data_IF_973737173831
#
_entry.id   IF_973737173831
#
_cell.length_a   1.000
_cell.length_b   1.000
_cell.length_c   1.000
_cell.angle_alpha   90.00
_cell.angle_beta   90.00
_cell.angle_gamma   90.00
#
_symmetry.space_group_name_H-M   'P 1'
#
loop_
_entity.id
_entity.type
_entity.pdbx_description
1 polymer ?
#
# COMPACT_ATOMS: atom_id res chain seq x y z
N UNK A 1 4.24 17.07 -12.08
CA UNK A 1 3.41 16.15 -12.48
C UNK A 1 2.81 16.11 -10.89
N UNK A 2 1.78 16.12 -10.84
CA UNK A 2 0.74 16.21 -9.63
C UNK A 2 0.24 14.35 -9.40
N UNK A 3 0.55 14.20 -7.98
CA UNK A 3 0.33 12.80 -7.64
C UNK A 3 -0.42 12.71 -6.48
N UNK A 4 -1.55 11.64 -6.42
CA UNK A 4 -2.28 11.74 -4.99
C UNK A 4 -2.66 10.12 -4.55
N UNK A 5 -2.94 9.84 -3.54
CA UNK A 5 -3.20 8.59 -3.29
C UNK A 5 -3.81 8.52 -1.91
N UNK A 6 -5.07 8.21 -1.65
CA UNK A 6 -5.76 7.87 -0.89
C UNK A 6 -5.49 6.52 0.30
N UNK A 7 -4.52 6.59 1.09
CA UNK A 7 -4.31 5.48 2.01
C UNK A 7 -5.27 5.81 3.04
N UNK A 8 -5.86 4.37 3.70
CA UNK A 8 -6.29 4.63 4.66
C UNK A 8 -5.20 3.87 5.54
N UNK A 9 -5.30 4.69 6.39
CA UNK A 9 -4.38 4.16 7.79
C UNK A 9 -3.39 5.56 8.59
N UNK A 10 -3.19 6.27 7.92
CA UNK A 10 -2.48 7.75 8.35
C UNK A 10 -3.53 8.62 7.81
N UNK A 11 -3.60 9.82 9.18
CA UNK A 11 -4.81 11.03 8.54
C UNK A 11 -4.49 11.24 7.83
N UNK A 12 -4.54 10.95 6.56
CA UNK A 12 -4.89 11.86 5.06
C UNK A 12 -4.20 11.52 3.88
N UNK A 13 -5.21 11.77 2.43
CA UNK A 13 -4.19 11.42 1.05
C UNK A 13 -3.49 12.41 1.14
N UNK A 14 -1.91 12.23 0.72
CA UNK A 14 -0.49 13.26 0.02
C UNK A 14 -1.04 13.59 -0.78
N UNK A 15 -1.14 14.45 -1.49
CA UNK A 15 -1.14 15.17 -2.90
C UNK A 15 0.40 15.55 -3.22
N UNK A 16 1.13 15.79 -4.03
CA UNK A 16 1.93 16.05 -4.29
C UNK A 16 2.71 16.83 -5.56
N UNK A 17 3.13 17.98 -5.93
CA UNK A 17 3.32 18.41 -6.90
C UNK A 17 4.92 18.06 -7.49
N UNK A 18 5.41 17.13 -7.72
CA UNK A 18 6.64 17.11 -8.71
C UNK A 18 6.80 17.29 -10.38
N UNK A 19 8.00 18.30 -10.39
CA UNK A 19 8.52 18.62 -11.81
C UNK A 19 10.18 17.63 -11.98
N UNK A 20 9.94 16.77 -12.83
CA UNK A 20 10.90 16.05 -12.71
C UNK A 20 12.01 17.43 -13.79
N UNK A 21 13.15 17.35 -13.46
CA UNK A 21 14.53 18.04 -13.78
C UNK A 21 15.50 16.80 -14.26
N UNK A 22 15.56 16.75 -15.29
CA UNK A 22 16.87 15.62 -15.78
C UNK A 22 18.04 15.12 -14.52
N UNK A 23 17.35 14.41 -13.54
CA UNK A 23 18.27 14.16 -12.63
C UNK A 23 18.27 14.14 -11.18
N UNK A 24 16.98 14.40 -10.54
CA UNK A 24 16.43 15.05 -9.41
C UNK A 24 15.26 15.03 -9.35
N UNK A 25 14.47 14.53 -8.56
CA UNK A 25 12.98 14.49 -8.23
C UNK A 25 13.14 15.92 -6.96
N UNK A 26 12.39 17.05 -7.21
CA UNK A 26 11.93 18.20 -6.43
C UNK A 26 10.37 18.19 -6.42
N UNK A 27 10.36 18.32 -4.89
CA UNK A 27 9.36 18.41 -4.24
C UNK A 27 8.42 19.86 -3.95
N UNK A 28 7.90 20.05 -4.83
CA UNK A 28 7.30 21.75 -4.92
C UNK A 28 6.53 22.26 -4.18
N UNK A 29 5.35 21.15 -3.79
CA UNK A 29 4.08 21.74 -3.18
C UNK A 29 3.70 20.48 -2.87
N UNK A 30 2.83 20.08 -1.62
CA UNK A 30 2.43 19.16 -0.60
C UNK A 30 0.99 19.30 0.10
N UNK A 31 0.08 18.77 -0.12
CA UNK A 31 -1.33 18.76 0.20
C UNK A 31 -1.64 17.46 0.96
N UNK A 32 -2.41 17.69 1.96
CA UNK A 32 -2.71 16.57 3.41
C UNK A 32 -4.02 16.35 3.40
N UNK A 33 -4.91 15.28 3.20
CA UNK A 33 -6.49 15.49 3.80
C UNK A 33 -6.68 14.61 4.20
N UNK A 34 -8.04 13.85 4.99
CA UNK A 34 -8.40 13.19 5.25
C UNK A 34 -9.25 12.61 3.98
N UNK A 35 -9.29 11.04 4.08
CA UNK A 35 -10.16 10.35 2.83
C UNK A 35 -11.23 10.82 3.62
N UNK A 36 -12.47 10.89 2.99
CA UNK A 36 -14.03 10.73 3.18
C UNK A 36 -14.29 9.21 4.01
N UNK A 37 -14.76 9.39 4.78
CA UNK A 37 -15.29 8.14 5.71
C UNK A 37 -16.92 8.36 5.60
N UNK A 38 -17.64 8.74 4.58
CA UNK A 38 -18.81 8.35 4.29
C UNK A 38 -18.89 9.36 2.64
N UNK A 39 -20.21 9.08 2.30
CA UNK A 39 -19.83 9.29 0.82
C UNK A 39 -19.81 8.76 -0.23
N UNK A 40 -19.49 8.67 -1.33
CA UNK A 40 -19.39 8.04 -2.85
C UNK A 40 -18.02 8.23 -3.47
N UNK A 41 -17.89 7.34 -4.44
CA UNK A 41 -17.09 7.68 -5.45
C UNK A 41 -16.65 9.36 -5.60
N UNK A 42 -17.32 10.24 -5.96
CA UNK A 42 -17.42 11.60 -6.42
C UNK A 42 -17.10 12.82 -5.41
N UNK A 43 -17.64 12.24 -3.77
CA UNK A 43 -16.68 12.71 -2.78
C UNK A 43 -15.58 12.61 -2.70
N UNK A 44 -14.58 11.22 -3.05
CA UNK A 44 -13.85 11.06 -3.04
C UNK A 44 -12.73 11.76 -3.72
N UNK A 45 -13.16 11.91 -5.01
CA UNK A 45 -12.80 12.62 -6.41
C UNK A 45 -12.70 13.89 -6.37
N UNK A 46 -13.86 14.46 -5.53
CA UNK A 46 -13.84 16.22 -5.23
C UNK A 46 -12.58 16.52 -3.62
N UNK A 47 -12.08 15.85 -2.85
CA UNK A 47 -11.54 15.87 -1.94
C UNK A 47 -10.08 15.58 -2.67
N UNK A 48 -9.90 14.72 -3.67
CA UNK A 48 -8.46 14.33 -4.46
C UNK A 48 -7.76 15.70 -5.14
N UNK A 49 -9.20 15.91 -5.72
CA UNK A 49 -8.88 17.48 -6.49
C UNK A 49 -8.55 18.95 -6.29
N UNK A 50 -9.33 18.67 -4.74
CA UNK A 50 -9.02 19.76 -3.87
C UNK A 50 -7.95 20.02 -3.26
N UNK A 51 -6.93 18.33 -3.02
CA UNK A 51 -5.78 18.60 -2.86
C UNK A 51 -4.73 18.60 -3.63
N UNK A 52 -4.98 18.15 -4.82
CA UNK A 52 -4.32 18.25 -6.11
C UNK A 52 -4.28 19.45 -6.20
N UNK A 53 -4.98 20.71 -6.35
CA UNK A 53 -5.07 22.39 -6.43
C UNK A 53 -4.51 22.92 -5.22
N UNK A 54 -4.36 22.16 -4.23
CA UNK A 54 -3.76 22.84 -2.85
C UNK A 54 -2.51 22.61 -2.84
N UNK A 55 -2.09 21.49 -3.74
CA UNK A 55 -0.20 21.70 -3.82
C UNK A 55 0.12 22.20 -5.11
N UNK A 56 -0.80 22.33 -6.03
CA UNK A 56 -0.13 23.04 -7.21
C UNK A 56 -0.23 24.79 -6.87
N UNK A 57 -0.93 24.96 -6.21
CA UNK A 57 -1.00 26.27 -5.55
C UNK A 57 0.83 26.34 -4.38
N UNK A 58 0.39 25.25 -4.08
CA UNK A 58 1.62 25.69 -2.92
C UNK A 58 2.97 25.93 -3.83
N UNK A 59 2.99 24.88 -4.59
CA UNK A 59 4.32 25.07 -6.15
C UNK A 59 4.09 26.20 -6.78
N UNK A 60 3.08 27.11 -7.06
CA UNK A 60 3.02 28.24 -7.63
C UNK A 60 2.70 27.94 -9.03
N UNK A 61 1.52 26.76 -9.52
CA UNK A 61 1.41 26.59 -10.43
C UNK A 61 -0.03 26.14 -10.62
N UNK A 62 -0.42 26.54 -11.58
CA UNK A 62 -2.47 26.27 -12.32
C UNK A 62 -2.29 24.76 -12.01
N UNK A 63 -3.33 23.66 -11.91
CA UNK A 63 -2.88 22.15 -12.49
C UNK A 63 -3.61 22.13 -13.91
N UNK A 64 -4.07 23.23 -14.62
CA UNK A 64 -4.50 23.37 -16.12
C UNK A 64 -2.79 23.35 -16.49
N UNK A 65 -1.98 24.05 -16.08
CA UNK A 65 -0.52 23.77 -16.92
C UNK A 65 0.59 22.39 -16.77
N UNK A 66 -0.24 21.77 -15.51
CA UNK A 66 0.77 20.88 -15.92
C UNK A 66 0.55 19.96 -17.05
N UNK A 67 1.55 19.03 -17.59
CA UNK A 67 1.28 18.26 -18.37
C UNK A 67 0.46 16.84 -17.77
N UNK A 68 0.20 16.50 -17.04
CA UNK A 68 -0.76 15.89 -16.14
C UNK A 68 -0.49 15.68 -14.55
N UNK A 69 -1.34 15.00 -14.49
CA UNK A 69 -1.37 14.02 -13.37
C UNK A 69 -1.58 12.87 -13.17
N UNK A 70 -0.39 12.15 -12.54
CA UNK A 70 -0.64 11.08 -12.26
C UNK A 70 -1.67 10.46 -10.41
N UNK A 71 -2.52 9.47 -10.13
CA UNK A 71 -3.12 9.27 -9.46
C UNK A 71 -3.02 8.05 -9.07
N UNK A 72 -2.86 7.17 -8.09
CA UNK A 72 -2.64 6.18 -7.18
C UNK A 72 -3.87 6.10 -6.28
N UNK A 73 -4.85 4.59 -7.04
CA UNK A 73 -6.18 4.27 -6.53
C UNK A 73 -5.70 2.58 -5.61
N UNK A 74 -6.25 2.24 -4.91
CA UNK A 74 -6.57 1.04 -4.09
C UNK A 74 -8.12 1.00 -5.02
N UNK A 75 -7.97 -0.24 -5.02
CA UNK A 75 -9.45 -1.23 -6.28
C UNK A 75 -8.62 -1.89 -7.44
N UNK A 76 -9.30 -2.13 -7.94
CA UNK A 76 -9.67 -2.62 -9.35
C UNK A 76 -9.00 -1.41 -10.54
N UNK A 77 -7.95 -1.39 -11.11
CA UNK A 77 -8.12 0.14 -11.94
C UNK A 77 -8.02 -0.51 -13.43
N UNK A 78 -8.67 -0.02 -13.96
CA UNK A 78 -8.36 0.03 -16.12
C UNK A 78 -7.44 1.36 -16.00
N UNK A 79 -6.08 0.98 -16.18
CA UNK A 79 -5.24 2.18 -16.41
C UNK A 79 -5.55 2.67 -17.80
N UNK A 80 -6.24 2.09 -18.88
CA UNK A 80 -6.29 2.43 -20.13
C UNK A 80 -7.72 3.78 -20.30
N UNK A 81 -8.51 3.78 -19.64
CA UNK A 81 -10.05 3.94 -19.05
C UNK A 81 -9.86 4.98 -17.92
N UNK A 82 -9.06 4.54 -16.99
CA UNK A 82 -8.80 5.58 -15.74
C UNK A 82 -10.13 4.89 -14.74
N UNK A 83 -10.72 4.03 -14.99
CA UNK A 83 -12.11 3.43 -14.31
C UNK A 83 -11.43 2.92 -12.82
N UNK A 84 -11.70 2.82 -12.21
CA UNK A 84 -11.50 2.20 -10.64
C UNK A 84 -12.92 1.37 -10.01
N UNK A 85 -12.94 -0.04 -10.08
CA UNK A 85 -14.20 -0.42 -9.53
C UNK A 85 -13.25 -1.12 -8.03
N UNK A 86 -14.26 -1.83 -7.34
CA UNK A 86 -13.82 -3.07 -5.96
C UNK A 86 -13.46 -1.99 -5.17
N UNK A 87 -13.41 -0.97 -4.73
CA UNK A 87 -12.15 -0.08 -4.43
C UNK A 87 -12.96 0.29 -2.53
N UNK A 88 -13.11 -1.34 -1.88
CA UNK A 88 -13.39 -1.45 -1.09
C UNK A 88 -12.97 -0.83 0.24
N UNK A 89 -12.52 -0.04 -0.05
CA UNK A 89 -11.16 0.83 1.49
C UNK A 89 -12.14 2.25 1.32
N UNK A 90 -12.64 2.33 0.26
CA UNK A 90 -13.57 3.45 0.44
C UNK A 90 -14.99 3.80 0.44
N UNK A 91 -15.46 4.83 0.77
CA UNK A 91 -17.17 4.67 0.96
C UNK A 91 -17.70 4.59 -0.34
N UNK A 92 -19.00 4.11 -0.06
CA UNK A 92 -20.13 4.03 -1.07
C UNK A 92 -19.76 3.36 -2.42
N UNK A 93 -18.28 2.98 -2.98
CA UNK A 93 -17.69 2.52 -3.67
C UNK A 93 -17.79 0.84 -4.12
N UNK A 94 -19.28 0.97 -4.77
CA UNK A 94 -20.22 -0.15 -4.96
C UNK A 94 -20.03 -1.07 -6.26
N UNK A 95 -19.73 -0.05 -7.35
CA UNK A 95 -19.13 -0.03 -8.81
C UNK A 95 -18.36 0.45 -9.37
N UNK A 96 -18.23 0.33 -10.58
CA UNK A 96 -16.80 1.28 -11.34
C UNK A 96 -17.10 2.73 -11.36
N UNK A 97 -16.62 3.19 -11.14
CA UNK A 97 -16.45 4.84 -11.02
C UNK A 97 -15.14 5.79 -12.05
N UNK A 98 -15.97 6.21 -13.17
CA UNK A 98 -14.67 7.07 -14.07
C UNK A 98 -13.79 8.20 -13.74
N UNK A 99 -12.87 7.83 -12.40
CA UNK A 99 -12.28 9.09 -11.55
C UNK A 99 -11.38 9.75 -12.34
N UNK A 100 -10.44 9.01 -13.46
CA UNK A 100 -9.72 9.63 -14.12
C UNK A 100 -10.38 10.91 -14.85
N UNK A 101 -11.26 10.35 -15.60
CA UNK A 101 -11.94 11.49 -16.42
C UNK A 101 -13.22 12.52 -15.86
N UNK A 102 -13.18 11.93 -14.03
CA UNK A 102 -13.91 12.72 -13.24
C UNK A 102 -12.61 13.80 -12.70
N UNK A 103 -11.71 13.96 -12.87
CA UNK A 103 -10.64 14.15 -12.14
C UNK A 103 -9.71 15.45 -12.86
N UNK A 104 -10.38 15.10 -14.41
CA UNK A 104 -9.78 15.45 -15.70
C UNK A 104 -10.43 16.55 -15.88
N UNK A 105 -11.76 16.37 -15.86
CA UNK A 105 -12.79 17.73 -15.82
C UNK A 105 -12.38 18.86 -14.51
N UNK A 106 -12.06 18.36 -13.44
CA UNK A 106 -11.81 19.35 -12.34
C UNK A 106 -11.22 19.99 -12.29
N UNK A 107 -9.51 19.14 -12.87
CA UNK A 107 -8.61 19.71 -12.99
C UNK A 107 -8.04 20.84 -13.72
N UNK A 108 -8.49 20.57 -15.28
CA UNK A 108 -8.36 20.76 -16.41
C UNK A 108 -6.97 20.65 -17.30
N UNK A 109 -6.21 19.34 -17.04
CA UNK A 109 -5.28 18.52 -17.62
C UNK A 109 -5.51 16.78 -17.59
N UNK A 110 -4.42 16.02 -18.08
CA UNK A 110 -5.07 15.13 -18.64
C UNK A 110 -4.56 14.28 -16.96
N UNK A 111 -5.25 13.07 -16.81
CA UNK A 111 -5.36 11.92 -15.60
C UNK A 111 -5.04 10.74 -15.99
N UNK A 112 -3.87 10.60 -15.10
CA UNK A 112 -3.47 8.65 -15.65
C UNK A 112 -3.43 8.35 -14.03
N UNK A 113 -4.60 6.75 -14.04
CA UNK A 113 -4.79 6.34 -13.05
C UNK A 113 -4.32 4.95 -12.60
N UNK A 114 -3.46 4.41 -11.75
CA UNK A 114 -2.68 3.48 -11.15
C UNK A 114 -3.24 2.63 -9.94
N UNK A 115 -3.03 1.60 -9.91
CA UNK A 115 -3.38 0.56 -8.71
C UNK A 115 -1.93 1.07 -7.51
N UNK A 116 -2.43 1.72 -6.66
CA UNK A 116 -1.90 2.75 -5.14
C UNK A 116 -0.25 1.89 -4.80
N UNK A 117 -0.39 0.54 -4.89
CA UNK A 117 0.48 -0.61 -4.82
C UNK A 117 1.80 -0.97 -5.65
N UNK A 118 1.11 -0.67 -6.95
CA UNK A 118 1.68 -1.09 -7.94
C UNK A 118 2.32 0.58 -8.58
N UNK A 119 1.81 1.63 -8.56
CA UNK A 119 2.66 2.54 -8.77
C UNK A 119 3.74 3.21 -7.30
N UNK A 120 3.57 2.90 -6.54
CA UNK A 120 4.90 2.90 -5.11
C UNK A 120 5.67 1.68 -5.61
N UNK A 121 5.41 0.50 -5.84
CA UNK A 121 6.54 -0.30 -6.45
C UNK A 121 6.97 0.41 -7.41
N UNK A 122 6.66 0.90 -8.63
CA UNK A 122 7.43 1.48 -9.54
C UNK A 122 8.58 2.41 -8.86
N UNK A 123 7.52 3.20 -8.17
CA UNK A 123 8.66 4.28 -7.42
C UNK A 123 10.08 3.91 -6.80
N UNK A 124 9.31 2.39 -6.19
CA UNK A 124 10.69 2.27 -5.24
C UNK A 124 11.78 1.36 -6.35
N UNK A 125 11.19 0.75 -7.51
CA UNK A 125 11.90 0.23 -8.26
C UNK A 125 12.98 1.35 -8.93
N UNK A 126 12.25 2.17 -9.82
CA UNK A 126 12.96 3.60 -10.47
C UNK A 126 13.87 4.21 -9.39
N UNK A 127 13.48 4.74 -8.31
CA UNK A 127 13.78 5.72 -7.49
C UNK A 127 14.87 5.17 -6.52
N UNK A 128 13.66 4.21 -5.71
CA UNK A 128 14.04 3.89 -4.10
C UNK A 128 14.98 2.62 -4.23
N UNK A 129 14.23 1.50 -3.01
CA UNK A 129 15.58 0.45 -3.03
C UNK A 129 15.40 -0.55 -3.78
N UNK A 130 14.38 -0.88 -5.02
CA UNK A 130 14.52 -1.62 -6.19
C UNK A 130 16.08 -1.24 -7.03
N UNK A 131 16.35 0.14 -6.91
CA UNK A 131 17.10 0.34 -8.23
C UNK A 131 18.25 -0.41 -8.74
N UNK A 132 18.75 -1.50 -7.93
CA UNK A 132 19.45 -2.35 -8.64
C UNK A 132 19.20 -3.80 -9.47
N UNK A 133 17.73 -3.71 -9.07
CA UNK A 133 17.23 -5.51 -9.48
C UNK A 133 16.31 -5.20 -11.00
N UNK A 134 16.35 -5.79 -11.70
CA UNK A 134 15.56 -5.88 -12.85
C UNK A 134 14.03 -6.84 -12.65
N UNK A 135 13.92 -7.52 -11.53
CA UNK A 135 12.79 -8.15 -11.34
C UNK A 135 12.53 -8.11 -9.82
N UNK A 136 11.70 -7.30 -9.41
CA UNK A 136 10.79 -7.59 -7.78
C UNK A 136 9.53 -7.77 -7.59
N UNK A 137 9.45 -8.20 -6.66
CA UNK A 137 7.74 -7.92 -6.30
C UNK A 137 7.53 -6.61 -5.04
N UNK A 138 7.12 -6.02 -4.96
CA UNK A 138 6.68 -5.14 -3.94
C UNK A 138 5.60 -5.61 -2.97
N UNK A 139 5.97 -5.60 -1.60
CA UNK A 139 5.02 -6.24 -0.71
C UNK A 139 4.31 -5.35 0.33
N UNK A 140 3.35 -4.43 0.59
CA UNK A 140 3.14 -3.66 1.30
C UNK A 140 2.23 -3.90 1.85
N UNK A 141 2.66 -4.43 3.28
CA UNK A 141 2.26 -4.30 5.00
C UNK A 141 1.62 -3.45 5.32
N UNK A 142 0.35 -3.23 5.21
CA UNK A 142 -0.68 -1.51 5.33
C UNK A 142 -1.38 -1.95 6.58
N UNK A 143 -3.19 -1.60 6.12
CA UNK A 143 -4.52 -1.87 6.67
C UNK A 143 -4.60 -3.02 6.15
N UNK A 144 -4.27 -3.65 4.91
CA UNK A 144 -4.59 -4.96 4.12
C UNK A 144 -2.86 -5.22 4.07
N UNK A 145 -2.87 -6.30 3.05
CA UNK A 145 -1.75 -6.46 2.34
C UNK A 145 -1.50 -6.37 0.43
N UNK A 146 -0.95 -5.16 0.15
CA UNK A 146 -0.76 -5.37 -1.40
C UNK A 146 0.41 -5.31 -1.89
N UNK A 147 0.34 -6.14 -3.60
CA UNK A 147 1.66 -5.78 -4.34
C UNK A 147 1.29 -5.43 -5.74
N UNK A 148 3.04 -5.17 -5.69
CA UNK A 148 3.55 -4.52 -6.85
C UNK A 148 4.19 -5.45 -7.32
N UNK A 149 4.07 -5.58 -9.39
CA UNK A 149 5.16 -6.53 -9.49
C UNK A 149 6.01 -5.89 -10.99
N UNK A 150 7.08 -5.78 -10.95
CA UNK A 150 8.47 -5.10 -11.81
C UNK A 150 9.51 -6.66 -12.33
N UNK A 151 8.64 -7.39 -13.59
CA UNK A 151 9.38 -7.83 -14.44
C UNK A 151 10.13 -7.26 -15.32
N UNK A 152 11.44 -7.87 -15.51
CA UNK A 152 12.41 -7.57 -16.96
C UNK A 152 12.38 -6.65 -16.88
N UNK A 153 12.69 -5.10 -15.97
CA UNK A 153 12.34 -3.91 -15.84
C UNK A 153 11.00 -3.18 -16.19
N UNK A 154 9.94 -3.64 -16.02
CA UNK A 154 8.36 -3.37 -16.91
C UNK A 154 7.38 -4.09 -15.49
N UNK A 155 6.50 -2.84 -15.48
CA UNK A 155 5.42 -3.01 -14.25
C UNK A 155 4.79 -4.15 -15.34
N UNK A 156 4.26 -5.31 -14.38
CA UNK A 156 3.31 -6.30 -14.89
C UNK A 156 2.13 -6.40 -14.20
N UNK A 157 1.37 -5.93 -15.07
CA UNK A 157 0.07 -5.64 -14.68
C UNK A 157 -1.06 -6.68 -15.09
N UNK A 158 -0.39 -7.67 -15.87
CA UNK A 158 -1.03 -8.63 -16.20
C UNK A 158 -2.80 -8.65 -16.81
N UNK A 159 -4.20 -8.75 -16.12
CA UNK A 159 -4.78 -8.05 -16.94
C UNK A 159 -5.64 -6.97 -16.12
N UNK A 160 -4.91 -6.13 -15.71
CA UNK A 160 -5.22 -5.26 -14.33
C UNK A 160 -5.21 -5.45 -12.44
N UNK A 161 -5.40 -7.03 -12.78
CA UNK A 161 -5.25 -7.31 -11.05
C UNK A 161 -4.10 -8.69 -10.89
N UNK A 162 -3.07 -8.06 -11.41
CA UNK A 162 -1.62 -8.61 -10.80
C UNK A 162 -1.55 -8.53 -9.63
N UNK A 163 -0.40 -8.47 -8.88
CA UNK A 163 0.38 -8.17 -7.85
C UNK A 163 -0.81 -8.76 -6.06
N UNK A 164 -1.99 -9.12 -6.73
CA UNK A 164 -2.85 -9.23 -5.70
C UNK A 164 -2.44 -10.61 -4.42
N UNK A 165 -0.99 -10.36 -4.15
CA UNK A 165 -0.57 -11.18 -3.61
C UNK A 165 -1.24 -11.51 -2.53
N UNK A 166 -1.77 -10.39 -0.98
CA UNK A 166 -2.90 -10.24 -0.18
C UNK A 166 -3.78 -11.33 -0.53
N UNK A 167 -3.98 -11.46 -1.64
CA UNK A 167 -4.82 -12.92 -1.26
C UNK A 167 -4.68 -13.89 -1.81
N UNK A 168 -3.66 -14.63 -1.77
CA UNK A 168 -3.04 -16.01 -2.05
C UNK A 168 -3.37 -16.51 -1.15
N UNK A 169 -3.48 -17.85 -1.35
CA UNK A 169 -4.61 -18.77 0.05
C UNK A 169 -3.09 -19.23 0.69
N UNK A 170 -2.98 -18.79 2.22
CA UNK A 170 -1.53 -19.41 2.77
C UNK A 170 -2.08 -20.36 3.57
N UNK A 171 -3.34 -20.41 3.77
CA UNK A 171 -3.42 -21.82 4.77
C UNK A 171 -5.23 -21.96 4.49
N UNK A 172 -5.22 -22.95 4.11
CA UNK A 172 -6.98 -23.71 3.61
C UNK A 172 -8.25 -23.79 4.61
N UNK A 173 -9.09 -23.08 4.61
CA UNK A 173 -9.90 -22.92 5.17
C UNK A 173 -9.69 -22.33 6.77
N UNK A 174 -8.42 -21.48 6.40
CA UNK A 174 -8.68 -20.60 7.63
C UNK A 174 -9.57 -19.88 7.38
N UNK A 175 -8.48 -18.33 8.31
CA UNK A 175 -9.17 -17.33 8.93
C UNK A 175 -9.97 -16.54 7.77
N UNK A 176 -10.87 -15.85 7.65
CA UNK A 176 -12.02 -15.02 6.82
C UNK A 176 -11.41 -13.90 6.46
N UNK A 177 -11.72 -13.93 5.08
CA UNK A 177 -10.61 -12.22 4.72
C UNK A 177 -11.71 -11.42 4.53
N UNK A 178 -11.46 -10.16 4.26
CA UNK A 178 -12.26 -9.49 3.48
C UNK A 178 -13.03 -9.64 2.50
N UNK A 179 -12.03 -10.07 1.32
CA UNK A 179 -12.29 -10.35 0.18
C UNK A 179 -13.63 -11.75 -0.27
N UNK A 180 -13.96 -12.03 0.86
CA UNK A 180 -15.10 -13.14 1.09
C UNK A 180 -14.71 -14.95 1.22
N UNK A 181 -13.42 -15.13 0.54
CA UNK A 181 -12.69 -15.93 0.98
C UNK A 181 -12.13 -16.18 2.11
N UNK A 182 -11.11 -17.43 2.15
CA UNK A 182 -10.96 -17.73 3.54
C UNK A 182 -9.65 -18.05 3.73
N UNK A 183 -8.51 -17.89 4.07
CA UNK A 183 -7.36 -18.27 4.76
C UNK A 183 -6.29 -17.59 3.84
N UNK A 184 -6.51 -16.30 2.51
CA UNK A 184 -5.79 -15.23 2.28
C UNK A 184 -4.57 -15.28 2.92
N UNK A 185 -3.77 -14.67 2.71
CA UNK A 185 -2.24 -13.84 3.45
C UNK A 185 -2.49 -12.76 4.37
N UNK A 186 -3.44 -11.32 3.83
CA UNK A 186 -3.94 -10.77 4.61
C UNK A 186 -5.14 -11.11 5.57
N UNK A 187 -5.24 -12.09 5.58
CA UNK A 187 -6.66 -12.42 6.94
C UNK A 187 -5.70 -12.39 7.84
N UNK A 188 -4.79 -12.43 7.99
CA UNK A 188 -3.70 -13.19 9.10
C UNK A 188 -2.51 -11.69 9.10
N UNK A 189 -1.87 -11.21 8.32
CA UNK A 189 -0.80 -10.14 8.48
C UNK A 189 -1.96 -8.86 7.98
N UNK A 190 -3.27 -8.58 7.32
CA UNK A 190 -3.55 -7.19 7.20
C UNK A 190 -3.76 -6.65 8.59
N UNK A 191 -3.38 -5.62 8.99
CA UNK A 191 -3.35 -4.69 10.05
C UNK A 191 -5.01 -4.83 10.56
N UNK A 192 -5.67 -4.40 9.77
CA UNK A 192 -7.60 -4.22 10.26
C UNK A 192 -7.63 -5.91 10.63
N UNK A 193 -7.54 -7.19 10.11
CA UNK A 193 -7.53 -8.53 10.39
C UNK A 193 -7.00 -8.54 11.54
N UNK A 194 -5.54 -8.34 11.78
CA UNK A 194 -5.35 -8.13 13.18
C UNK A 194 -5.85 -7.76 14.44
N UNK A 195 -6.51 -6.53 13.78
CA UNK A 195 -7.41 -5.71 14.96
C UNK A 195 -8.62 -6.23 15.23
N UNK A 196 -9.04 -7.02 13.83
CA UNK A 196 -10.18 -7.61 14.32
C UNK A 196 -10.07 -9.02 15.28
N UNK A 197 -9.02 -9.51 15.16
CA UNK A 197 -8.59 -10.74 16.00
C UNK A 197 -8.21 -10.38 17.26
N UNK A 198 -7.79 -9.43 17.27
CA UNK A 198 -7.12 -8.65 19.17
C UNK A 198 -8.42 -8.26 19.76
N UNK A 199 -9.23 -7.98 19.13
CA UNK A 199 -10.33 -7.29 19.75
C UNK A 199 -11.51 -8.86 19.76
N UNK A 200 -11.72 -10.13 19.30
CA UNK A 200 -11.95 -11.24 19.04
C UNK A 200 -11.55 -11.75 20.68
N UNK A 201 -10.01 -11.92 20.63
CA UNK A 201 -9.74 -12.57 21.81
C UNK A 201 -9.60 -11.64 23.39
N UNK A 202 -9.67 -10.49 23.03
CA UNK A 202 -9.87 -9.61 24.36
C UNK A 202 -10.99 -9.43 25.09
N UNK A 203 -11.90 -10.18 24.11
CA UNK A 203 -13.89 -9.99 24.65
C UNK A 203 -13.57 -11.53 25.06
N UNK A 204 -12.85 -12.50 24.91
CA UNK A 204 -12.97 -13.94 25.24
C UNK A 204 -11.57 -13.49 26.30
N UNK A 205 -11.04 -12.46 27.38
CA UNK A 205 -10.77 -12.49 28.40
C UNK A 205 -9.37 -12.15 28.25
N UNK A 206 -8.34 -12.47 26.61
CA UNK A 206 -6.79 -12.29 26.49
C UNK A 206 -6.50 -10.91 27.30
N UNK A 207 -5.65 -11.18 27.97
CA UNK A 207 -5.00 -9.51 28.70
C UNK A 207 -4.28 -8.83 27.61
N UNK A 208 -4.58 -7.71 27.19
CA UNK A 208 -3.10 -6.79 25.99
C UNK A 208 -3.60 -5.28 27.04
N UNK A 209 -2.53 -4.57 26.49
CA UNK A 209 -2.82 -3.38 26.99
C UNK A 209 -2.87 -2.66 25.35
N UNK A 210 -3.16 -3.03 24.34
CA UNK A 210 -3.64 -2.49 22.82
C UNK A 210 -4.67 -1.46 22.91
N UNK A 211 -6.02 -2.00 23.78
CA UNK A 211 -6.47 -0.97 23.88
C UNK A 211 -6.67 0.17 24.69
N UNK A 212 -5.81 -0.36 25.58
CA UNK A 212 -5.61 1.28 26.83
C UNK A 212 -4.35 1.94 25.66
N UNK A 213 -3.70 1.23 25.43
CA UNK A 213 -2.66 2.43 24.61
C UNK A 213 -3.65 3.17 23.39
N UNK A 214 -4.95 2.45 22.26
CA UNK A 214 -5.10 3.12 21.55
C UNK A 214 -6.22 4.34 22.50
N UNK A 215 -6.62 4.13 23.58
CA UNK A 215 -7.03 5.23 24.40
C UNK A 215 -6.50 6.20 24.76
N UNK A 216 -5.33 6.08 25.19
CA UNK A 216 -4.40 6.66 25.92
C UNK A 216 -4.01 7.73 24.74
N UNK A 217 -3.96 7.24 23.08
CA UNK A 217 -3.31 7.77 22.00
C UNK A 217 -4.67 8.86 21.25
N UNK A 218 -5.78 8.42 21.64
CA UNK A 218 -6.89 9.41 21.02
C UNK A 218 -7.18 8.35 19.74
N UNK A 219 -6.70 7.44 19.83
CA UNK A 219 -6.80 6.72 18.32
C UNK A 219 -8.28 6.09 18.19
N UNK A 220 -8.81 5.58 17.14
CA UNK A 220 -10.37 4.81 17.04
C UNK A 220 -9.84 3.74 16.77
N UNK A 221 -8.73 2.71 16.14
CA UNK A 221 -8.21 1.96 15.70
C UNK A 221 -6.70 1.74 16.70
N UNK A 222 -6.32 0.62 16.15
CA UNK A 222 -4.65 0.08 16.31
C UNK A 222 -4.06 0.39 15.28
N UNK A 223 -3.55 1.45 15.36
CA UNK A 223 -2.66 1.99 14.44
C UNK A 223 -0.76 1.42 14.62
N UNK A 224 -0.16 1.60 13.63
CA UNK A 224 1.20 0.59 13.67
C UNK A 224 2.30 1.13 14.52
N UNK A 225 2.13 2.54 14.94
CA UNK A 225 2.72 2.97 16.39
C UNK A 225 1.85 2.44 17.71
N UNK A 226 0.62 1.88 17.39
CA UNK A 226 -0.07 1.48 19.23
C UNK A 226 0.51 -0.08 18.66
N UNK A 227 0.78 -1.10 17.84
CA UNK A 227 0.95 -2.49 17.20
C UNK A 227 2.76 -2.29 18.10
N UNK A 228 3.31 -1.15 17.66
CA UNK A 228 4.92 -1.28 18.07
C UNK A 228 5.37 -0.63 19.54
N UNK A 229 4.35 -0.04 20.05
CA UNK A 229 4.17 0.14 21.90
C UNK A 229 4.06 -0.65 22.81
N UNK A 230 2.54 -1.79 21.79
CA UNK A 230 2.29 -2.81 22.70
C UNK A 230 3.65 -3.96 22.38
N UNK A 231 4.42 -4.14 21.83
CA UNK A 231 5.32 -4.98 21.81
C UNK A 231 6.66 -4.69 22.36
N UNK A 232 6.85 -3.56 22.31
CA UNK A 232 7.74 -2.76 23.30
C UNK A 232 7.44 -2.92 24.91
N UNK A 233 6.01 -2.98 25.10
CA UNK A 233 5.91 -3.37 26.25
C UNK A 233 5.70 -4.72 26.86
N UNK A 234 6.32 -5.99 26.01
CA UNK A 234 6.22 -7.37 25.66
C UNK A 234 4.72 -7.79 26.14
N UNK A 235 3.85 -7.07 25.40
CA UNK A 235 2.45 -7.58 24.88
C UNK A 235 2.58 -9.09 24.35
N UNK A 236 1.82 -9.93 24.86
CA UNK A 236 2.05 -11.43 23.94
C UNK A 236 1.01 -11.24 23.21
N UNK A 237 -0.16 -10.79 23.33
CA UNK A 237 -1.13 -10.45 22.04
C UNK A 237 -0.68 -9.98 21.36
N UNK A 238 0.03 -9.05 21.39
CA UNK A 238 0.33 -8.26 20.05
C UNK A 238 1.59 -9.08 19.61
N UNK A 239 2.39 -9.63 20.16
CA UNK A 239 3.64 -10.66 19.62
C UNK A 239 2.99 -11.53 19.17
N UNK A 240 2.10 -12.54 19.48
CA UNK A 240 1.73 -13.76 19.18
C UNK A 240 1.19 -13.58 17.31
N UNK A 241 0.42 -12.05 17.41
CA UNK A 241 -0.70 -11.57 16.05
C UNK A 241 0.49 -11.44 15.16
N UNK A 242 1.76 -10.61 15.31
CA UNK A 242 2.51 -9.76 14.71
C UNK A 242 3.27 -11.46 14.62
N UNK A 243 4.02 -12.56 15.10
CA UNK A 243 4.47 -13.54 14.74
C UNK A 243 3.54 -14.35 13.65
N UNK A 244 2.07 -14.64 13.78
CA UNK A 244 1.45 -14.98 12.55
C UNK A 244 1.27 -14.20 11.90
N UNK A 245 1.31 -13.14 11.50
CA UNK A 245 1.48 -12.06 10.25
C UNK A 245 2.67 -12.37 9.12
N UNK A 246 4.04 -12.54 10.06
CA UNK A 246 5.06 -12.76 9.72
C UNK A 246 4.92 -14.53 8.80
N UNK A 247 4.44 -14.99 9.62
CA UNK A 247 4.14 -16.65 8.88
C UNK A 247 3.58 -16.61 7.55
N UNK A 248 2.55 -15.76 7.57
CA UNK A 248 1.35 -15.71 6.51
C UNK A 248 2.45 -15.58 5.29
N UNK A 249 2.84 -13.67 5.95
CA UNK A 249 3.99 -13.14 4.77
C UNK A 249 4.90 -13.99 4.22
N UNK A 250 5.81 -14.62 4.67
CA UNK A 250 6.71 -14.95 4.64
C UNK A 250 5.82 -16.48 3.71
N UNK A 251 5.20 -17.51 3.91
CA UNK A 251 4.11 -18.43 3.56
C UNK A 251 3.89 -17.94 1.52
N UNK A 252 3.72 -17.04 1.72
CA UNK A 252 2.93 -15.93 0.91
C UNK A 252 3.93 -15.78 -0.37
N UNK A 253 4.96 -14.86 0.30
CA UNK A 253 6.09 -14.48 -0.48
C UNK A 253 6.97 -15.26 -1.06
N UNK A 254 6.98 -16.54 -0.21
CA UNK A 254 7.76 -17.41 -0.86
C UNK A 254 7.00 -18.33 -1.89
N UNK A 255 5.75 -18.57 -1.90
CA UNK A 255 4.76 -18.63 -2.69
C UNK A 255 5.06 -18.30 -3.88
N UNK A 256 5.23 -16.78 -3.83
CA UNK A 256 5.40 -15.80 -5.04
C UNK A 256 6.67 -15.76 -5.86
N UNK A 257 7.64 -16.02 -4.94
CA UNK A 257 9.10 -15.91 -5.73
C UNK A 257 8.97 -17.68 -6.10
N UNK A 258 8.82 -18.58 -5.68
CA UNK A 258 9.05 -19.83 -6.21
C UNK A 258 8.43 -19.19 -7.66
N UNK A 259 7.15 -18.71 -7.66
CA UNK A 259 7.06 -18.95 -9.37
C UNK A 259 7.01 -17.63 -10.48
N UNK A 260 7.69 -16.48 -9.93
CA UNK A 260 8.01 -15.88 -10.54
C UNK A 260 9.72 -15.27 -10.65
N UNK A 261 10.77 -15.85 -9.46
CA UNK A 261 12.00 -15.79 -9.49
C UNK A 261 12.69 -14.76 -9.33
N UNK A 262 11.90 -13.46 -8.52
CA UNK A 262 12.77 -12.52 -8.63
C UNK A 262 13.69 -12.28 -8.28
N UNK A 263 14.74 -10.82 -8.70
CA UNK A 263 15.95 -10.65 -7.60
C UNK A 263 15.91 -10.54 -6.16
N UNK A 264 14.26 -9.44 -6.25
CA UNK A 264 14.02 -9.07 -5.13
C UNK A 264 12.80 -9.33 -4.62
N UNK A 265 12.38 -8.95 -3.50
CA UNK A 265 10.79 -8.62 -2.32
C UNK A 265 11.57 -7.36 -1.68
N UNK A 266 10.69 -6.49 -1.90
CA UNK A 266 10.91 -4.90 -1.41
C UNK A 266 9.52 -4.71 -0.70
N UNK A 267 9.91 -4.40 0.38
CA UNK A 267 8.91 -4.14 1.98
C UNK A 267 8.04 -3.10 1.91
N UNK A 268 7.12 -2.47 1.77
CA UNK A 268 6.74 -1.35 2.54
C UNK A 268 5.35 -1.39 3.16
N UNK A 269 4.79 0.00 2.94
CA UNK A 269 3.04 -0.27 4.05
C UNK A 269 4.14 0.29 5.63
N UNK A 270 2.49 0.97 6.01
CA UNK A 270 2.87 1.32 7.48
C UNK A 270 3.16 0.12 8.47
N UNK A 271 3.07 -1.04 8.51
CA UNK A 271 3.58 -1.93 9.15
C UNK A 271 4.88 -2.24 8.66
N UNK A 272 5.10 -2.51 7.31
CA UNK A 272 6.33 -2.83 6.53
C UNK A 272 7.32 -1.57 7.54
N UNK A 273 7.01 -0.66 6.59
CA UNK A 273 8.39 0.45 7.36
C UNK A 273 8.53 0.62 8.71
N UNK A 274 7.44 0.51 9.69
CA UNK A 274 7.58 0.89 10.95
C UNK A 274 8.18 -0.89 11.39
N UNK A 275 7.84 -2.21 10.98
CA UNK A 275 8.46 -3.27 11.82
C UNK A 275 9.68 -3.81 10.66
N UNK A 276 9.97 -3.03 9.54
CA UNK A 276 10.94 -3.85 8.57
C UNK A 276 12.47 -4.22 9.33
N UNK A 277 13.18 -3.32 10.39
CA UNK A 277 14.34 -3.20 11.00
C UNK A 277 14.12 -4.55 11.90
N UNK A 278 12.87 -4.81 13.04
CA UNK A 278 12.49 -5.79 13.36
C UNK A 278 12.35 -6.85 13.11
N UNK A 279 11.47 -6.74 12.22
CA UNK A 279 10.85 -8.05 11.50
C UNK A 279 11.62 -8.84 10.36
N UNK A 280 12.48 -7.93 9.59
CA UNK A 280 12.58 -8.24 8.21
C UNK A 280 13.80 -9.46 8.43
N UNK A 281 14.41 -10.04 9.54
CA UNK A 281 15.18 -11.24 9.99
C UNK A 281 13.77 -12.42 10.04
N UNK A 282 13.17 -12.57 10.91
CA UNK A 282 12.69 -13.24 10.96
C UNK A 282 11.36 -13.53 9.81
N UNK A 283 11.10 -12.31 8.95
CA UNK A 283 10.26 -12.23 7.64
C UNK A 283 11.16 -12.82 6.78
N UNK A 284 12.14 -13.15 6.41
CA UNK A 284 13.39 -13.66 5.79
C UNK A 284 13.46 -15.02 5.96
N UNK A 285 13.82 -15.48 7.49
CA UNK A 285 13.83 -16.65 7.77
C UNK A 285 12.40 -17.53 7.79
N UNK A 286 11.48 -16.94 7.97
CA UNK A 286 9.95 -17.95 7.78
C UNK A 286 9.99 -18.03 6.00
N UNK A 287 10.00 -16.97 5.32
CA UNK A 287 10.43 -17.15 3.64
C UNK A 287 11.36 -18.22 3.28
N UNK A 288 12.56 -18.27 3.68
CA UNK A 288 13.92 -18.87 2.99
C UNK A 288 13.09 -20.53 3.64
N UNK A 289 12.02 -20.92 4.56
CA UNK A 289 11.76 -22.36 4.65
C UNK A 289 11.16 -22.74 3.69
N UNK A 290 10.27 -21.73 2.61
CA UNK A 290 8.88 -22.29 2.14
C UNK A 290 9.94 -21.87 0.10
N UNK A 291 11.17 -21.54 0.00
CA UNK A 291 11.91 -21.53 -0.84
C UNK A 291 12.37 -23.06 -1.67
N UNK A 292 12.47 -23.37 -3.22
CA UNK A 292 12.17 -24.29 -3.83
C UNK A 292 13.83 -24.13 -4.30
N UNK A 293 14.43 -22.94 -4.39
CA UNK A 293 16.28 -22.51 -4.34
C UNK A 293 16.60 -21.59 -3.22
N UNK A 294 16.63 -22.02 -1.89
CA UNK A 294 17.45 -21.44 -0.49
C UNK A 294 18.50 -21.32 -0.64
N UNK A 295 19.31 -22.14 -1.40
CA UNK A 295 20.74 -21.15 -1.43
C UNK A 295 20.90 -20.00 -2.92
N UNK A 296 19.62 -19.71 -3.46
CA UNK A 296 19.70 -18.06 -4.07
C UNK A 296 18.23 -17.71 -3.53
N UNK A 297 18.57 -17.15 -2.24
CA UNK A 297 17.22 -16.22 -1.74
C UNK A 297 17.10 -14.90 -2.58
N UNK A 298 15.90 -14.35 -2.94
CA UNK A 298 15.93 -12.71 -3.42
C UNK A 298 16.73 -11.80 -2.45
N UNK A 299 17.42 -11.03 -2.45
CA UNK A 299 17.30 -10.29 -1.91
C UNK A 299 15.76 -9.08 -0.93
N UNK A 300 15.76 -8.98 0.23
CA UNK A 300 14.87 -8.69 0.97
C UNK A 300 15.46 -6.94 1.61
N UNK A 301 14.27 -5.97 1.32
CA UNK A 301 14.40 -4.53 1.70
C UNK A 301 13.63 -4.30 1.96
N UNK A 302 13.67 -2.78 2.51
CA UNK A 302 12.63 -1.80 3.18
C UNK A 302 12.19 -0.93 2.35
N UNK A 303 11.25 -0.38 1.67
CA UNK A 303 11.22 0.74 0.74
C UNK A 303 11.92 1.42 1.57
N UNK A 304 12.38 2.83 0.65
CA UNK A 304 13.55 3.83 0.92
C UNK A 304 12.32 5.58 0.61
N UNK A 305 11.08 5.50 -0.18
CA UNK A 305 11.03 6.58 -0.56
C UNK A 305 9.85 7.19 0.43
N UNK A 306 9.22 6.63 1.47
CA UNK A 306 8.58 6.29 2.53
C UNK A 306 7.19 6.82 2.32
N UNK A 307 6.38 8.11 2.72
CA UNK A 307 5.09 8.02 2.69
C UNK A 307 4.65 8.76 1.30
N UNK A 308 5.90 8.97 0.82
CA UNK A 308 6.14 9.42 -0.84
C UNK A 308 6.17 9.09 -1.77
N UNK A 309 5.97 7.69 -1.81
CA UNK A 309 6.46 6.43 -2.29
C UNK A 309 5.31 6.39 -3.79
N UNK A 310 4.04 6.55 -2.84
CA UNK A 310 2.66 6.37 -3.91
C UNK A 310 2.86 7.24 -4.58
N UNK A 311 2.93 8.43 -4.40
CA UNK A 311 2.60 10.15 -4.87
C UNK A 311 3.52 10.14 -5.88
N UNK A 312 5.07 10.02 -6.04
CA UNK A 312 6.39 9.58 -6.78
C UNK A 312 5.69 8.22 -7.94
N UNK A 313 5.28 7.02 -7.45
CA UNK A 313 5.04 6.42 -8.17
C UNK A 313 3.80 6.99 -9.20
N UNK A 314 2.88 7.22 -8.62
CA UNK A 314 1.57 7.75 -10.04
C UNK A 314 2.33 9.19 -10.49
N UNK A 315 3.01 9.90 -10.45
CA UNK A 315 3.76 10.65 -11.37
C UNK A 315 4.32 9.62 -12.24
N UNK A 316 5.09 8.93 -12.32
CA UNK A 316 5.33 7.89 -13.34
C UNK A 316 4.66 7.38 -14.12
N UNK A 317 3.53 7.60 -14.10
CA UNK A 317 2.37 7.14 -14.91
C UNK A 317 2.44 7.83 -16.37
N UNK A 318 3.33 8.79 -16.13
CA UNK A 318 3.44 9.70 -17.40
C UNK A 318 4.73 9.82 -18.33
N UNK A 319 5.47 8.66 -17.66
CA UNK A 319 6.73 8.67 -18.14
C UNK A 319 7.59 7.10 -18.58
N UNK A 320 6.06 6.48 -19.31
CA UNK A 320 5.90 5.31 -19.65
C UNK A 320 5.50 5.58 -21.19
#
# INVERSE_FOLDING_TARGET
MVAGSPTKGSSGSSCEVEIPRRGALQLLGESRGPTPTQGGPADVAEEMAAGLREAAAEAGVETSSLEGVGVGSPGDVDEQTGEVSTARNLPGWDGSFPLGATLENALGTKVRVGNDVQVATEAEFHLGAGREFKSLIGVFWGTGVGGGLMLDGRPWLGRGAAGEIGHMVVKRGGAKCPCGRKGCMEAYAGRAAMEAEARRQHKEGVKTDLFKLMRRHERDRLTSGIWERAIDNNDHLAEDLVARAIEALGTGIASAVNLLDPEAVIIGGGLGVRFGERYMEPLTKEMSRHLFVDQRPPAVRVVTLGDLGGAIGASLLFAR
#
